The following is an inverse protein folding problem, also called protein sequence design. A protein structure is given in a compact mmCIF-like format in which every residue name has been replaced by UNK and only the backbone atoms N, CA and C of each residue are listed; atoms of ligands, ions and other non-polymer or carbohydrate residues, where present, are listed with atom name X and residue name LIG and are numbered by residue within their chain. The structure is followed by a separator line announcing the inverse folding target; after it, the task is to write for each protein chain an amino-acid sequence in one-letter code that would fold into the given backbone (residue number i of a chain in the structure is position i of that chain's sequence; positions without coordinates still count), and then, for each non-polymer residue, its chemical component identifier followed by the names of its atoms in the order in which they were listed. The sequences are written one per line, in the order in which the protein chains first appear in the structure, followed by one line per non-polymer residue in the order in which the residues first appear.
data_IF_146407262524
#
_entry.id   IF_146407262524
#
_cell.length_a   1.000
_cell.length_b   1.000
_cell.length_c   1.000
_cell.angle_alpha   90.00
_cell.angle_beta   90.00
_cell.angle_gamma   90.00
#
_symmetry.space_group_name_H-M   'P 1'
#
loop_
_entity.id
_entity.type
_entity.pdbx_description
1 polymer ?
#
# COMPACT_ATOMS: atom_id res chain seq x y z
N UNK A 1 -35.01 9.72 -13.80
CA UNK A 1 -33.61 9.00 -13.55
C UNK A 1 -32.39 9.38 -12.57
N UNK A 2 -32.76 8.79 -11.38
CA UNK A 2 -32.00 9.07 -10.06
C UNK A 2 -30.87 8.58 -10.43
N UNK A 3 -29.77 9.92 -10.00
CA UNK A 3 -28.17 9.48 -10.07
C UNK A 3 -27.73 8.41 -8.94
N UNK A 4 -26.90 7.72 -9.48
CA UNK A 4 -26.31 6.84 -8.53
C UNK A 4 -24.93 7.63 -7.90
N UNK A 5 -25.04 8.68 -7.51
CA UNK A 5 -24.24 9.65 -6.86
C UNK A 5 -23.99 9.51 -5.38
N UNK A 6 -25.01 9.08 -4.97
CA UNK A 6 -25.46 9.01 -3.06
C UNK A 6 -24.80 7.97 -2.29
N UNK A 7 -23.95 7.07 -3.41
CA UNK A 7 -23.08 5.91 -1.76
C UNK A 7 -21.49 5.97 -1.31
N UNK A 8 -21.68 7.43 -2.17
CA UNK A 8 -19.60 8.25 -1.50
C UNK A 8 -19.91 9.51 -1.34
N UNK A 9 -20.67 9.66 -0.12
CA UNK A 9 -20.78 10.66 0.79
C UNK A 9 -19.48 10.13 1.37
N UNK A 10 -17.97 10.92 0.82
CA UNK A 10 -17.49 11.81 1.70
C UNK A 10 -17.78 12.65 2.50
N UNK A 11 -18.21 12.53 3.51
CA UNK A 11 -18.36 13.20 4.86
C UNK A 11 -16.84 13.49 5.03
N UNK A 12 -16.18 14.09 4.88
CA UNK A 12 -15.31 15.01 5.37
C UNK A 12 -14.92 14.80 6.70
N UNK A 13 -14.08 13.79 7.06
CA UNK A 13 -13.73 12.83 8.46
C UNK A 13 -12.91 14.40 9.34
N UNK A 14 -13.68 15.59 9.48
CA UNK A 14 -13.22 16.41 10.26
C UNK A 14 -13.38 15.99 11.74
N UNK A 15 -12.80 15.05 12.55
CA UNK A 15 -13.20 14.90 14.09
C UNK A 15 -13.20 16.24 14.78
N UNK A 16 -14.18 16.30 16.04
CA UNK A 16 -13.94 17.73 16.06
C UNK A 16 -13.44 18.35 17.43
N UNK A 17 -12.05 17.05 17.69
CA UNK A 17 -10.59 17.69 17.87
C UNK A 17 -9.21 17.64 16.76
N UNK A 18 -9.43 18.47 15.85
CA UNK A 18 -8.59 18.89 15.59
C UNK A 18 -6.98 17.49 14.94
N UNK A 19 -7.49 16.54 15.11
CA UNK A 19 -6.52 15.56 14.40
C UNK A 19 -7.30 14.99 12.68
N UNK A 20 -5.99 15.21 12.16
CA UNK A 20 -6.02 15.11 10.71
C UNK A 20 -6.09 13.46 10.13
N UNK A 21 -6.88 12.79 9.96
CA UNK A 21 -6.55 11.57 9.46
C UNK A 21 -6.28 11.39 8.10
N UNK A 22 -5.09 10.82 7.42
CA UNK A 22 -4.87 10.57 6.06
C UNK A 22 -5.43 8.92 6.00
N UNK A 23 -6.28 8.90 5.12
CA UNK A 23 -6.56 7.39 4.83
C UNK A 23 -6.18 7.45 2.77
N UNK A 24 -5.30 6.38 2.56
CA UNK A 24 -5.13 6.02 1.66
C UNK A 24 -5.32 4.54 1.33
N UNK A 25 -6.10 4.23 -0.07
CA UNK A 25 -6.33 3.18 -0.63
C UNK A 25 -5.40 2.80 -1.76
N UNK A 26 -4.06 2.01 -1.31
CA UNK A 26 -3.77 1.54 -2.61
C UNK A 26 -4.03 0.42 -3.75
N UNK A 27 -4.48 0.64 -4.57
CA UNK A 27 -5.18 -0.42 -5.38
C UNK A 27 -3.55 -1.70 -5.46
N UNK A 28 -4.20 -3.04 -6.07
CA UNK A 28 -3.02 -3.77 -6.39
C UNK A 28 -2.38 -4.77 -5.18
N UNK A 29 -2.05 -5.81 -5.52
CA UNK A 29 -1.04 -6.40 -4.46
C UNK A 29 0.03 -5.60 -3.59
N UNK A 30 -0.19 -5.89 -2.34
CA UNK A 30 0.90 -5.26 -1.90
C UNK A 30 2.33 -5.28 -1.85
N UNK A 31 3.26 -4.53 -1.87
CA UNK A 31 4.95 -4.75 -2.03
C UNK A 31 5.62 -4.21 -1.30
N UNK A 32 6.33 -4.82 -0.34
CA UNK A 32 7.28 -4.43 0.51
C UNK A 32 8.16 -3.73 -0.64
N UNK A 33 9.14 -2.78 0.44
CA UNK A 33 10.32 -2.41 -0.65
C UNK A 33 11.56 -3.53 -0.92
N UNK A 34 11.54 -3.72 -1.77
CA UNK A 34 12.90 -4.71 -2.19
C UNK A 34 14.27 -4.17 -1.94
N UNK A 35 15.34 -4.89 -1.40
CA UNK A 35 16.88 -4.68 -1.45
C UNK A 35 17.24 -4.14 -2.95
N UNK A 36 18.40 -3.07 -2.97
CA UNK A 36 18.77 -2.89 -4.17
C UNK A 36 19.63 -4.00 -4.66
N UNK A 37 19.46 -4.55 -6.13
CA UNK A 37 20.22 -5.49 -6.21
C UNK A 37 21.33 -4.81 -6.71
N UNK A 38 22.83 -5.69 -7.15
CA UNK A 38 23.83 -5.33 -7.12
C UNK A 38 24.23 -6.43 -8.31
N UNK A 39 24.71 -5.81 -9.62
CA UNK A 39 24.66 -7.02 -11.00
C UNK A 39 26.29 -6.18 -11.62
N UNK A 40 26.77 -7.29 -12.00
CA UNK A 40 28.02 -6.94 -12.88
C UNK A 40 28.07 -6.40 -13.96
N UNK A 41 27.99 -5.37 -15.01
CA UNK A 41 28.00 -5.31 -16.32
C UNK A 41 28.91 -6.13 -16.89
N UNK A 42 28.51 -7.50 -17.95
CA UNK A 42 29.67 -8.44 -18.73
C UNK A 42 30.08 -7.90 -19.58
N UNK A 43 29.65 -6.72 -20.04
CA UNK A 43 30.65 -6.13 -21.05
C UNK A 43 31.87 -5.16 -20.49
N UNK A 44 31.15 -4.04 -19.61
CA UNK A 44 32.00 -3.03 -19.00
C UNK A 44 32.95 -3.79 -17.90
N UNK A 45 32.72 -4.75 -17.11
CA UNK A 45 33.16 -5.55 -15.68
C UNK A 45 32.79 -4.62 -14.81
N UNK A 46 32.00 -3.61 -14.88
CA UNK A 46 31.69 -2.23 -13.54
C UNK A 46 30.39 -3.43 -13.06
N UNK A 47 30.63 -2.94 -11.38
CA UNK A 47 29.37 -2.91 -10.72
C UNK A 47 28.38 -2.21 -10.43
N UNK A 48 27.53 -2.70 -10.31
CA UNK A 48 26.07 -1.53 -10.40
C UNK A 48 25.56 -2.15 -9.69
N UNK A 49 24.61 -0.84 -8.53
CA UNK A 49 23.32 -1.42 -7.80
C UNK A 49 22.33 0.00 -7.90
N UNK A 50 21.31 -1.17 -8.41
CA UNK A 50 20.05 -0.41 -8.63
C UNK A 50 18.54 -0.81 -7.76
N UNK A 51 17.65 -0.04 -7.22
CA UNK A 51 16.43 -0.26 -6.90
C UNK A 51 15.77 -1.13 -7.98
N UNK A 52 14.84 -2.35 -7.56
CA UNK A 52 13.96 -2.84 -8.48
C UNK A 52 12.92 -1.78 -8.79
N UNK A 53 12.52 -1.46 -10.56
CA UNK A 53 11.89 -0.62 -10.88
C UNK A 53 10.36 -1.19 -10.17
N UNK A 54 10.01 -2.18 -9.96
CA UNK A 54 8.62 -2.99 -9.47
C UNK A 54 8.63 -1.95 -7.86
N UNK A 55 9.70 -1.81 -7.00
CA UNK A 55 9.56 -0.54 -6.04
C UNK A 55 9.72 0.90 -6.12
N UNK A 56 10.12 1.29 -7.23
CA UNK A 56 10.13 2.31 -8.07
C UNK A 56 8.40 2.98 -8.35
N UNK A 57 7.53 1.85 -8.95
CA UNK A 57 6.67 2.30 -9.86
C UNK A 57 6.24 2.22 -8.48
N UNK A 58 5.50 1.22 -7.47
CA UNK A 58 4.77 1.06 -6.59
C UNK A 58 4.88 2.59 -5.22
N UNK A 59 6.08 2.96 -5.17
CA UNK A 59 6.35 4.41 -4.75
C UNK A 59 5.92 5.15 -5.43
N UNK A 60 5.99 5.59 -6.67
CA UNK A 60 4.91 6.92 -7.55
C UNK A 60 3.67 6.47 -7.70
N UNK A 61 2.93 5.32 -7.40
CA UNK A 61 2.17 5.42 -7.15
C UNK A 61 1.08 5.43 -6.06
N UNK A 62 1.76 5.62 -5.25
CA UNK A 62 1.33 5.64 -3.75
C UNK A 62 1.55 7.44 -3.79
N UNK A 63 2.80 7.85 -4.28
CA UNK A 63 2.87 9.38 -4.78
C UNK A 63 1.57 10.27 -5.45
N UNK A 64 1.34 9.70 -6.34
CA UNK A 64 0.13 9.78 -7.28
C UNK A 64 -1.26 9.62 -6.43
N UNK A 65 -1.72 8.57 -5.91
CA UNK A 65 -3.01 8.45 -4.85
C UNK A 65 -2.78 9.58 -4.00
N UNK A 66 -1.60 10.08 -3.21
CA UNK A 66 -1.56 10.77 -2.09
C UNK A 66 -1.64 12.34 -2.84
N UNK A 67 -1.07 12.88 -4.00
CA UNK A 67 -1.66 13.83 -4.43
C UNK A 67 -2.66 14.08 -4.91
N UNK A 68 -3.33 13.08 -5.29
CA UNK A 68 -4.77 13.22 -6.21
C UNK A 68 -5.96 13.74 -4.94
N UNK A 69 -5.84 12.99 -4.44
CA UNK A 69 -6.53 12.81 -3.27
C UNK A 69 -6.54 14.16 -2.29
N UNK A 70 -5.21 14.75 -1.85
CA UNK A 70 -4.77 15.43 -0.86
C UNK A 70 -4.31 16.69 -1.25
N UNK A 71 -3.38 16.40 -2.79
CA UNK A 71 -2.55 17.63 -2.98
C UNK A 71 -1.30 17.41 -2.25
N UNK A 72 -0.52 18.79 -2.47
CA UNK A 72 0.91 18.64 -1.91
C UNK A 72 0.84 18.90 -0.78
N UNK A 73 -0.19 18.66 0.00
CA UNK A 73 -0.12 19.12 1.66
C UNK A 73 0.68 18.12 2.45
N UNK A 74 1.77 18.43 3.23
CA UNK A 74 2.68 17.58 4.22
C UNK A 74 1.95 17.64 5.04
N UNK A 75 2.29 16.40 5.86
CA UNK A 75 2.12 16.42 7.37
C UNK A 75 3.15 16.72 8.15
N UNK A 76 3.02 17.37 9.25
CA UNK A 76 4.08 17.75 10.15
C UNK A 76 4.07 17.47 11.27
N UNK A 77 5.46 17.09 12.34
CA UNK A 77 5.17 16.54 13.33
C UNK A 77 5.58 14.96 13.50
N UNK A 78 5.46 14.68 14.57
CA UNK A 78 4.85 12.86 15.39
C UNK A 78 3.65 12.34 14.27
N UNK A 79 3.99 11.03 13.45
CA UNK A 79 3.23 11.01 13.15
C UNK A 79 2.81 9.61 13.51
N UNK A 80 1.28 9.17 13.72
CA UNK A 80 1.32 7.69 13.50
C UNK A 80 0.63 7.02 12.31
N UNK A 81 1.08 5.66 12.16
CA UNK A 81 1.03 5.37 11.12
C UNK A 81 0.32 4.16 11.22
N UNK A 82 -0.78 3.33 10.49
CA UNK A 82 -1.16 2.12 10.31
C UNK A 82 -1.45 1.24 8.94
N UNK A 83 -0.67 -0.04 8.87
CA UNK A 83 -1.02 0.08 7.48
C UNK A 83 -1.46 -1.78 7.73
N UNK A 84 -2.31 -1.74 6.62
CA UNK A 84 -3.10 -2.82 6.75
C UNK A 84 -2.69 -3.53 5.29
N UNK A 85 -2.07 -4.86 5.38
CA UNK A 85 -2.07 -5.10 3.77
C UNK A 85 -2.55 -6.45 3.67
N UNK A 86 -2.93 -6.47 2.75
CA UNK A 86 -4.51 -7.67 2.10
C UNK A 86 -3.73 -8.56 0.96
N UNK A 87 -3.68 -10.15 1.36
CA UNK A 87 -2.76 -10.92 0.16
C UNK A 87 -3.97 -11.53 -0.20
N UNK A 88 -3.55 -12.53 -1.53
CA UNK A 88 -4.76 -13.71 -1.93
C UNK A 88 -4.33 -14.68 -0.73
N UNK A 89 -5.20 -15.62 -0.52
CA UNK A 89 -5.47 -16.81 0.32
C UNK A 89 -4.35 -17.70 -0.76
N UNK A 90 -3.05 -18.33 -0.21
CA UNK A 90 -2.28 -19.15 -0.74
C UNK A 90 -3.02 -20.44 -1.26
N UNK A 91 -3.15 -21.32 -2.46
CA UNK A 91 -3.77 -22.45 -2.83
C UNK A 91 -3.19 -23.67 -2.23
N UNK A 92 -2.33 -23.77 -1.81
CA UNK A 92 -1.90 -24.55 -0.93
C UNK A 92 -2.58 -24.45 0.53
N UNK A 93 -2.96 -23.62 0.95
CA UNK A 93 -3.64 -23.46 2.31
C UNK A 93 -4.72 -24.56 2.56
N UNK A 94 -4.71 -25.42 3.74
CA UNK A 94 -5.87 -26.17 4.36
C UNK A 94 -7.30 -25.71 4.23
N UNK A 95 -8.20 -26.66 4.51
CA UNK A 95 -9.67 -25.96 4.39
C UNK A 95 -9.99 -25.24 5.48
N UNK A 96 -9.12 -25.72 6.32
CA UNK A 96 -9.51 -25.24 7.99
C UNK A 96 -8.61 -23.61 7.99
N UNK A 97 -6.96 -23.67 7.76
CA UNK A 97 -6.87 -22.06 8.15
C UNK A 97 -7.23 -21.38 6.96
N UNK A 98 -8.18 -21.69 5.79
CA UNK A 98 -8.80 -21.07 4.62
C UNK A 98 -9.72 -20.44 5.16
N UNK A 99 -10.22 -21.02 5.89
CA UNK A 99 -11.87 -20.54 6.48
C UNK A 99 -11.50 -19.35 7.95
N UNK A 100 -10.23 -20.11 8.52
CA UNK A 100 -9.86 -18.63 9.44
C UNK A 100 -9.31 -17.75 8.94
N UNK A 101 -8.79 -17.40 7.87
CA UNK A 101 -8.01 -16.67 7.11
C UNK A 101 -9.14 -15.50 6.04
N UNK A 102 -10.59 -15.96 5.87
CA UNK A 102 -11.56 -15.27 5.29
C UNK A 102 -11.99 -14.62 6.75
N UNK A 103 -12.14 -15.07 7.62
CA UNK A 103 -12.90 -14.45 8.57
C UNK A 103 -11.46 -13.17 9.11
N UNK A 104 -10.27 -13.31 9.01
CA UNK A 104 -9.31 -12.40 8.89
C UNK A 104 -8.95 -12.83 10.83
N UNK A 105 -9.07 -14.14 10.97
CA UNK A 105 -8.58 -14.21 12.11
C UNK A 105 -7.28 -14.84 12.07
N UNK A 106 -6.82 -15.31 10.96
CA UNK A 106 -5.54 -15.69 10.78
C UNK A 106 -4.97 -14.94 9.82
N UNK A 107 -3.98 -13.95 10.25
CA UNK A 107 -2.64 -12.90 9.43
C UNK A 107 -2.06 -13.87 8.67
N UNK A 108 -1.61 -13.26 7.38
CA UNK A 108 -0.20 -13.56 6.87
C UNK A 108 0.85 -13.31 7.69
N UNK A 109 1.82 -14.62 7.51
CA UNK A 109 2.91 -15.12 8.39
C UNK A 109 3.93 -13.69 7.99
N UNK A 110 4.82 -13.55 8.68
CA UNK A 110 5.89 -12.05 8.46
C UNK A 110 6.22 -12.74 7.05
N UNK A 111 6.48 -11.91 6.31
CA UNK A 111 7.05 -11.07 5.26
C UNK A 111 8.32 -10.96 5.68
#
# INVERSE_FOLDING_TARGET
MKRLKDKYETKEFYSKQGKQIITLIIPGKPIAKQRARTVKNKYTGQVMSFTPKETINYAALIKQIYIDKYGLYKLNGAIRQVINAYYPIPKSTSRKKRGLMLKSELRPPKI
#
